data_IF_347230179945
#
_entry.id   IF_347230179945
#
_cell.length_a   1.000
_cell.length_b   1.000
_cell.length_c   1.000
_cell.angle_alpha   90.00
_cell.angle_beta   90.00
_cell.angle_gamma   90.00
#
_symmetry.space_group_name_H-M   'P 1'
#
loop_
_entity.id
_entity.type
_entity.pdbx_description
1 polymer ?
#
# COMPACT_ATOMS: atom_id res chain seq x y z
N UNK A 1 19.39 -12.15 7.36
CA UNK A 1 19.59 -12.66 6.28
C UNK A 1 18.68 -11.90 5.85
N UNK A 2 18.51 -10.77 4.22
CA UNK A 2 17.88 -10.09 3.47
C UNK A 2 17.24 -10.80 2.65
N UNK A 3 16.24 -11.05 2.62
CA UNK A 3 15.36 -12.02 1.38
C UNK A 3 15.22 -10.80 0.34
N UNK A 4 16.15 -11.45 -0.86
CA UNK A 4 16.04 -10.48 -2.37
C UNK A 4 14.67 -11.00 -3.21
N UNK A 5 14.50 -10.23 -3.76
CA UNK A 5 13.83 -10.72 -4.87
C UNK A 5 14.23 -11.58 -6.10
N UNK A 6 14.00 -12.33 -6.13
CA UNK A 6 14.33 -13.39 -7.59
C UNK A 6 14.32 -13.08 -8.95
N UNK A 7 13.14 -12.55 -9.07
CA UNK A 7 12.77 -11.35 -10.22
C UNK A 7 11.55 -10.50 -9.63
N UNK A 8 12.11 -9.30 -9.86
CA UNK A 8 11.41 -8.04 -9.42
C UNK A 8 10.08 -7.44 -10.67
N UNK A 9 8.91 -7.15 -9.81
CA UNK A 9 7.53 -6.97 -10.89
C UNK A 9 8.43 -5.79 -11.85
N UNK A 10 7.78 -5.51 -13.17
CA UNK A 10 8.07 -4.85 -14.24
C UNK A 10 7.37 -3.98 -14.48
N UNK A 11 7.57 -2.58 -15.14
CA UNK A 11 6.47 -1.71 -15.44
C UNK A 11 6.31 -2.23 -16.90
N UNK A 12 5.89 -1.20 -17.77
CA UNK A 12 5.40 -1.54 -19.02
C UNK A 12 6.39 -1.95 -19.86
N UNK A 13 6.31 -2.21 -21.29
CA UNK A 13 7.30 -2.26 -22.12
C UNK A 13 8.07 -1.23 -22.85
N UNK A 14 9.25 -1.08 -22.88
CA UNK A 14 9.59 0.58 -23.63
C UNK A 14 8.65 0.85 -24.98
N UNK A 15 8.37 1.91 -25.15
CA UNK A 15 7.86 2.11 -26.41
C UNK A 15 8.39 3.33 -27.12
N UNK A 16 9.63 4.01 -27.18
CA UNK A 16 10.04 4.31 -27.67
C UNK A 16 11.53 3.58 -28.45
N UNK A 17 12.34 4.30 -29.10
CA UNK A 17 13.76 4.02 -30.01
C UNK A 17 14.98 3.46 -29.58
N UNK A 18 14.87 4.34 -27.79
CA UNK A 18 15.78 3.74 -26.76
C UNK A 18 16.44 2.43 -26.46
N UNK A 19 17.45 2.07 -27.03
CA UNK A 19 17.78 0.86 -26.60
C UNK A 19 18.96 0.52 -25.77
N UNK A 20 19.11 -0.17 -25.07
CA UNK A 20 19.61 -0.94 -23.52
C UNK A 20 20.60 -2.23 -24.52
N UNK A 21 21.89 -1.92 -23.97
CA UNK A 21 22.93 -2.77 -24.63
C UNK A 21 23.83 -3.24 -23.35
N UNK A 22 23.42 -4.46 -23.21
CA UNK A 22 24.51 -4.93 -21.85
C UNK A 22 25.76 -5.12 -22.58
N UNK A 23 26.48 -5.32 -21.66
CA UNK A 23 28.01 -5.67 -21.93
C UNK A 23 28.55 -7.01 -21.85
N UNK A 24 27.50 -8.03 -21.89
CA UNK A 24 27.58 -9.26 -22.21
C UNK A 24 26.21 -9.56 -21.36
N UNK A 25 26.16 -11.39 -22.05
CA UNK A 25 24.85 -11.85 -21.69
C UNK A 25 24.89 -13.03 -20.92
N UNK A 26 25.98 -13.19 -20.33
CA UNK A 26 26.05 -14.14 -19.23
C UNK A 26 25.83 -13.85 -17.58
N UNK A 27 25.37 -14.44 -16.76
CA UNK A 27 25.19 -14.05 -15.14
C UNK A 27 26.74 -13.58 -14.91
N UNK A 28 26.70 -12.66 -13.96
CA UNK A 28 27.67 -12.34 -13.39
C UNK A 28 27.38 -10.64 -12.55
N UNK A 29 28.05 -9.84 -12.14
CA UNK A 29 28.19 -8.34 -11.45
C UNK A 29 28.90 -7.84 -12.50
N UNK A 30 29.01 -6.56 -12.00
CA UNK A 30 30.01 -5.42 -12.69
C UNK A 30 29.99 -5.46 -14.21
N UNK A 31 28.48 -5.29 -14.57
CA UNK A 31 28.27 -5.83 -16.22
C UNK A 31 27.60 -4.31 -16.47
N UNK A 32 28.71 -3.03 -17.99
CA UNK A 32 27.89 -2.35 -18.29
C UNK A 32 26.98 -2.15 -18.73
N UNK A 33 25.87 -1.41 -18.46
CA UNK A 33 24.30 -1.24 -19.42
C UNK A 33 24.34 0.24 -19.86
N UNK A 34 24.66 0.36 -21.22
CA UNK A 34 24.81 1.44 -21.81
C UNK A 34 23.44 1.55 -22.71
N UNK A 35 23.11 2.93 -22.30
CA UNK A 35 21.77 3.36 -22.97
C UNK A 35 21.73 4.54 -24.15
N UNK A 36 21.07 4.21 -25.43
CA UNK A 36 21.43 5.14 -26.53
C UNK A 36 21.04 6.35 -26.10
N UNK A 37 19.71 6.48 -25.97
CA UNK A 37 19.23 7.74 -25.58
C UNK A 37 18.24 7.38 -24.06
N UNK A 38 18.26 8.87 -23.44
CA UNK A 38 17.15 8.83 -22.17
C UNK A 38 16.22 8.65 -21.89
N UNK A 39 15.12 8.84 -23.97
CA UNK A 39 14.13 8.59 -24.00
C UNK A 39 13.19 7.65 -22.89
N UNK A 40 12.34 7.16 -22.77
CA UNK A 40 11.82 6.20 -22.05
C UNK A 40 12.41 5.76 -20.64
N UNK A 41 13.27 6.50 -20.12
CA UNK A 41 13.74 5.92 -19.05
C UNK A 41 13.50 7.16 -18.21
N UNK A 42 12.92 7.04 -17.12
CA UNK A 42 12.89 7.84 -16.01
C UNK A 42 11.81 9.08 -16.29
N UNK A 43 11.09 9.16 -17.50
CA UNK A 43 10.08 10.08 -18.16
C UNK A 43 11.13 10.98 -19.06
N UNK A 44 12.52 10.17 -19.59
CA UNK A 44 13.22 11.08 -20.17
C UNK A 44 14.25 11.72 -19.35
N UNK A 45 14.28 11.58 -18.47
CA UNK A 45 15.53 11.49 -16.82
C UNK A 45 16.86 11.05 -17.70
N UNK A 46 16.39 9.44 -17.99
CA UNK A 46 17.84 8.41 -18.09
C UNK A 46 17.87 7.93 -16.36
N UNK A 47 18.64 7.10 -16.30
CA UNK A 47 19.43 6.35 -14.98
C UNK A 47 19.89 7.40 -14.21
N UNK A 48 19.12 7.29 -12.55
CA UNK A 48 19.02 7.93 -11.50
C UNK A 48 20.01 7.57 -10.62
N UNK A 49 20.81 8.07 -9.71
CA UNK A 49 21.39 7.12 -8.25
C UNK A 49 20.14 6.15 -7.75
N UNK A 50 19.36 6.75 -7.28
CA UNK A 50 17.91 6.32 -6.99
C UNK A 50 17.29 5.21 -7.95
N UNK A 51 18.12 4.78 -8.97
CA UNK A 51 17.45 3.43 -9.76
C UNK A 51 18.44 2.43 -8.98
N UNK A 52 19.77 2.34 -8.12
CA UNK A 52 20.36 1.02 -7.63
C UNK A 52 19.71 0.45 -6.77
N UNK A 53 19.91 -0.86 -7.48
CA UNK A 53 18.54 -1.94 -6.83
C UNK A 53 17.69 -2.22 -7.42
N UNK A 54 17.26 -1.63 -8.45
CA UNK A 54 15.89 -1.60 -9.29
C UNK A 54 16.12 -2.76 -10.63
N UNK A 55 15.10 -3.52 -10.75
CA UNK A 55 15.17 -4.61 -12.26
C UNK A 55 15.53 -4.14 -13.01
N UNK A 56 16.15 -4.90 -14.34
CA UNK A 56 15.82 -4.23 -15.90
C UNK A 56 15.63 -6.02 -16.26
N UNK A 57 14.56 -6.00 -17.23
CA UNK A 57 14.08 -7.15 -17.84
C UNK A 57 14.65 -6.49 -19.51
N UNK A 58 15.71 -7.69 -19.62
CA UNK A 58 15.99 -7.49 -21.98
C UNK A 58 16.65 -8.69 -22.14
N UNK A 59 16.28 -8.99 -23.44
CA UNK A 59 17.41 -9.98 -23.96
C UNK A 59 16.65 -11.02 -23.63
N UNK A 60 15.44 -11.39 -23.05
CA UNK A 60 14.79 -12.65 -21.92
C UNK A 60 15.47 -12.91 -20.98
N UNK A 61 15.85 -12.08 -20.03
CA UNK A 61 16.73 -12.33 -19.05
C UNK A 61 16.43 -10.97 -17.83
N UNK A 62 16.94 -11.01 -16.67
CA UNK A 62 16.78 -10.23 -15.45
C UNK A 62 17.98 -10.13 -15.16
N UNK A 63 18.42 -8.82 -14.95
CA UNK A 63 19.56 -8.05 -14.19
C UNK A 63 19.03 -6.94 -12.97
N UNK A 64 19.82 -6.86 -12.24
CA UNK A 64 19.51 -5.66 -10.79
C UNK A 64 20.59 -4.48 -10.87
N UNK A 65 20.70 -3.34 -11.30
CA UNK A 65 21.26 -2.29 -11.41
C UNK A 65 22.00 -2.25 -10.36
N UNK A 66 23.30 -1.75 -10.07
CA UNK A 66 24.17 -1.82 -9.18
C UNK A 66 24.75 -0.58 -8.59
N UNK A 67 24.69 0.24 -9.66
CA UNK A 67 25.39 1.41 -9.73
C UNK A 67 25.08 2.11 -11.33
N UNK A 68 24.86 3.60 -10.68
CA UNK A 68 24.28 4.34 -12.03
C UNK A 68 25.46 5.47 -12.04
N UNK A 69 26.31 5.75 -13.26
CA UNK A 69 27.60 6.37 -13.41
C UNK A 69 27.35 7.54 -14.21
N UNK A 70 26.49 7.66 -14.88
CA UNK A 70 25.47 9.08 -15.35
C UNK A 70 24.21 8.56 -16.05
N UNK A 71 23.30 9.45 -16.39
CA UNK A 71 21.78 9.34 -17.31
C UNK A 71 21.93 8.23 -18.34
N UNK A 72 23.00 7.80 -18.82
CA UNK A 72 22.38 6.73 -19.73
C UNK A 72 23.43 5.60 -19.86
N UNK A 73 24.67 5.21 -18.98
CA UNK A 73 25.33 4.52 -18.34
C UNK A 73 25.06 4.08 -16.96
N UNK A 74 24.53 2.84 -16.61
CA UNK A 74 24.89 2.05 -15.12
C UNK A 74 25.23 0.80 -15.11
N UNK A 75 25.82 0.30 -14.20
CA UNK A 75 26.73 -0.92 -14.08
C UNK A 75 25.60 -1.86 -13.36
N UNK A 76 25.46 -3.32 -13.98
CA UNK A 76 24.48 -3.96 -13.52
C UNK A 76 24.95 -5.37 -12.92
N UNK A 77 24.25 -6.06 -12.13
CA UNK A 77 24.17 -7.70 -12.28
C UNK A 77 23.48 -8.37 -13.29
N UNK A 78 23.36 -9.21 -14.03
CA UNK A 78 23.08 -10.06 -14.54
C UNK A 78 22.36 -11.58 -13.44
N UNK A 79 21.41 -11.86 -13.46
CA UNK A 79 20.48 -12.69 -12.44
C UNK A 79 20.12 -14.02 -13.10
N UNK A 80 19.43 -13.58 -14.25
CA UNK A 80 19.53 -14.26 -15.59
C UNK A 80 20.22 -14.48 -17.02
N UNK A 81 20.73 -15.58 -17.06
CA UNK A 81 21.15 -15.17 -18.32
C UNK A 81 20.45 -14.91 -19.86
N UNK A 82 20.83 -13.63 -20.05
CA UNK A 82 20.21 -12.81 -21.44
C UNK A 82 20.38 -13.83 -22.52
N UNK A 83 19.43 -13.90 -23.14
CA UNK A 83 19.51 -14.72 -25.23
C UNK A 83 20.63 -14.01 -25.43
N UNK A 84 21.37 -12.55 -25.34
CA UNK A 84 22.40 -11.92 -26.00
C UNK A 84 22.54 -11.03 -25.31
N UNK A 85 24.25 -10.24 -25.90
CA UNK A 85 24.26 -8.65 -25.63
C UNK A 85 24.27 -8.47 -26.59
N UNK A 86 22.99 -8.00 -27.55
CA UNK A 86 23.05 -6.80 -28.54
C UNK A 86 22.11 -5.90 -28.25
N UNK A 87 22.31 -4.78 -28.39
CA UNK A 87 21.67 -3.36 -28.01
C UNK A 87 19.70 -3.99 -28.48
N UNK A 88 18.94 -3.88 -27.53
CA UNK A 88 17.59 -4.46 -27.84
C UNK A 88 16.68 -2.99 -27.25
N UNK A 89 15.70 -2.63 -28.19
CA UNK A 89 14.15 -2.13 -27.82
C UNK A 89 13.36 -2.30 -26.68
N UNK A 90 13.09 -4.00 -26.77
CA UNK A 90 12.49 -4.50 -25.85
C UNK A 90 13.05 -4.52 -24.50
N UNK A 91 12.98 -3.59 -23.78
CA UNK A 91 13.26 -3.71 -22.26
C UNK A 91 12.11 -3.34 -21.46
N UNK A 92 12.38 -3.45 -20.02
CA UNK A 92 11.46 -3.10 -19.44
C UNK A 92 12.42 -2.87 -18.01
N UNK A 93 11.96 -1.46 -16.94
CA UNK A 93 12.07 -1.56 -15.78
C UNK A 93 11.49 -2.01 -14.55
N UNK A 94 12.11 -2.28 -13.51
CA UNK A 94 11.63 -2.67 -12.69
C UNK A 94 10.66 -1.71 -12.60
N UNK A 95 9.30 -1.95 -11.14
CA UNK A 95 8.62 -0.93 -10.61
C UNK A 95 8.82 -0.84 -9.29
N UNK A 96 9.74 -1.46 -8.78
CA UNK A 96 10.38 -1.02 -7.27
C UNK A 96 11.75 -0.15 -7.62
N UNK A 97 11.47 1.06 -7.08
CA UNK A 97 12.92 1.93 -6.66
C UNK A 97 12.52 3.05 -5.86
N UNK A 98 13.81 3.96 -5.24
CA UNK A 98 13.59 4.96 -4.87
C UNK A 98 13.45 5.83 -5.54
N UNK A 99 13.22 5.61 -6.96
CA UNK A 99 12.66 6.73 -8.18
C UNK A 99 10.97 6.61 -8.33
N UNK A 100 10.74 5.51 -8.28
CA UNK A 100 9.21 4.80 -8.82
C UNK A 100 8.26 4.68 -7.18
N UNK A 101 9.10 4.81 -6.22
CA UNK A 101 8.77 4.56 -5.18
C UNK A 101 8.17 2.99 -5.00
N UNK A 102 8.33 2.72 -3.64
CA UNK A 102 7.92 1.71 -2.71
C UNK A 102 6.42 1.08 -2.31
N UNK A 103 5.85 -0.23 -2.56
CA UNK A 103 4.78 -0.04 -2.27
C UNK A 103 4.26 0.03 -0.60
N UNK A 104 3.20 0.67 -0.56
CA UNK A 104 2.88 1.12 0.73
C UNK A 104 1.52 -0.29 1.69
N UNK A 105 1.51 -0.72 0.86
CA UNK A 105 -0.05 -2.25 0.97
C UNK A 105 1.04 -3.32 0.65
N UNK A 106 0.76 -3.99 1.82
CA UNK A 106 1.23 -5.66 1.74
C UNK A 106 0.03 -6.80 2.35
N UNK A 107 -0.01 -8.01 1.32
CA UNK A 107 -1.01 -8.98 1.97
C UNK A 107 -0.52 -10.43 1.40
N UNK A 108 -1.09 -11.28 1.93
CA UNK A 108 -1.06 -12.09 1.07
C UNK A 108 -2.68 -12.38 1.07
N UNK A 109 -2.70 -13.08 -0.22
CA UNK A 109 -3.92 -13.65 -0.74
C UNK A 109 -3.61 -15.11 -1.90
N UNK A 110 -4.83 -16.13 -1.71
CA UNK A 110 -4.34 -17.40 -2.57
C UNK A 110 -3.14 -17.58 -2.94
N UNK A 111 -2.51 -18.34 -2.10
CA UNK A 111 -0.98 -18.67 -1.86
C UNK A 111 -0.07 -17.45 -2.93
N UNK A 112 -0.32 -16.20 -2.80
CA UNK A 112 0.42 -15.06 -3.56
C UNK A 112 0.89 -14.10 -2.52
N UNK A 113 1.73 -13.22 -2.42
CA UNK A 113 2.64 -12.37 -1.64
C UNK A 113 1.88 -11.34 -2.96
N UNK A 114 1.24 -9.72 -2.19
CA UNK A 114 0.66 -8.90 -2.84
C UNK A 114 1.05 -7.60 -2.08
N UNK A 115 1.41 -6.71 -3.36
CA UNK A 115 1.88 -5.58 -3.01
C UNK A 115 1.05 -4.19 -3.98
N UNK A 116 1.27 -3.20 -3.24
CA UNK A 116 0.54 -2.04 -3.65
C UNK A 116 0.38 -0.64 -3.45
N UNK A 117 0.15 0.04 -4.12
CA UNK A 117 0.07 1.50 -4.04
C UNK A 117 1.55 2.25 -3.78
N UNK A 118 2.10 2.10 -5.16
CA UNK A 118 3.86 2.57 -5.34
C UNK A 118 4.13 4.22 -5.66
N UNK A 119 4.50 4.85 -5.24
CA UNK A 119 4.37 6.53 -5.65
C UNK A 119 4.04 6.75 -6.98
N UNK A 120 5.24 6.00 -8.41
CA UNK A 120 4.33 6.04 -9.72
C UNK A 120 3.37 4.95 -10.11
N UNK A 121 2.93 4.43 -9.55
CA UNK A 121 1.66 3.33 -9.83
C UNK A 121 1.36 3.49 -8.48
N UNK A 122 0.30 4.28 -8.29
CA UNK A 122 -0.90 3.98 -7.27
C UNK A 122 -1.52 3.44 -7.15
N UNK A 123 -2.40 2.92 -8.25
CA UNK A 123 -3.61 2.22 -8.20
C UNK A 123 -3.21 0.80 -9.13
N UNK A 124 -1.79 0.52 -9.09
CA UNK A 124 -1.56 -0.87 -9.25
C UNK A 124 -1.13 -2.05 -8.52
N UNK A 125 -1.85 -3.25 -8.54
CA UNK A 125 -1.57 -4.45 -7.55
C UNK A 125 -0.96 -4.91 -8.00
N UNK A 126 0.37 -5.58 -7.43
CA UNK A 126 1.56 -6.90 -8.03
C UNK A 126 1.12 -8.12 -6.85
N UNK A 127 0.86 -9.24 -7.61
CA UNK A 127 0.88 -10.69 -7.29
C UNK A 127 1.90 -11.30 -7.51
N UNK A 128 2.89 -12.16 -6.45
CA UNK A 128 4.07 -12.71 -6.88
C UNK A 128 3.19 -14.10 -7.36
N UNK A 129 4.09 -15.12 -7.93
CA UNK A 129 4.09 -16.57 -8.40
C UNK A 129 3.38 -17.39 -7.47
N UNK A 130 2.38 -17.86 -8.23
CA UNK A 130 1.57 -18.98 -6.60
C UNK A 130 2.81 -19.43 -5.80
N UNK A 131 2.59 -19.67 -4.60
CA UNK A 131 3.76 -20.44 -3.84
C UNK A 131 4.76 -19.38 -3.92
N UNK A 132 5.51 -18.61 -4.77
CA UNK A 132 6.61 -18.29 -4.78
C UNK A 132 6.88 -16.84 -4.78
N UNK A 133 6.93 -16.64 -3.51
CA UNK A 133 6.54 -14.89 -2.86
C UNK A 133 7.77 -14.37 -3.30
N UNK A 134 8.89 -14.57 -3.70
CA UNK A 134 9.70 -13.80 -4.12
C UNK A 134 9.91 -13.52 -5.69
N UNK A 135 9.30 -14.49 -6.31
CA UNK A 135 8.76 -14.00 -7.54
C UNK A 135 8.32 -13.57 -8.55
N UNK A 136 8.21 -12.43 -8.85
CA UNK A 136 7.47 -11.18 -9.85
C UNK A 136 7.41 -11.85 -10.99
N UNK A 137 7.58 -12.84 -11.34
CA UNK A 137 7.92 -12.53 -13.19
C UNK A 137 6.55 -13.13 -13.41
N UNK A 138 6.00 -11.91 -14.50
CA UNK A 138 4.54 -12.40 -15.12
C UNK A 138 5.29 -13.05 -16.57
N UNK A 139 6.07 -13.58 -16.87
CA UNK A 139 6.58 -14.41 -18.12
C UNK A 139 6.40 -13.88 -18.84
N UNK A 140 7.31 -12.88 -19.18
CA UNK A 140 7.17 -11.50 -19.90
C UNK A 140 8.07 -12.53 -21.35
N UNK A 141 7.15 -12.39 -22.56
CA UNK A 141 7.38 -12.93 -23.69
C UNK A 141 7.46 -14.34 -24.31
N UNK A 142 7.02 -15.21 -22.88
CA UNK A 142 6.07 -16.42 -22.81
C UNK A 142 5.24 -16.73 -22.93
N UNK A 143 4.70 -17.94 -22.60
CA UNK A 143 3.37 -18.30 -22.46
C UNK A 143 2.71 -18.15 -21.21
N UNK A 144 2.01 -17.42 -20.92
CA UNK A 144 1.43 -17.22 -19.77
C UNK A 144 1.05 -18.52 -18.87
N UNK A 145 1.43 -18.40 -17.68
CA UNK A 145 0.61 -20.21 -16.74
C UNK A 145 -0.08 -18.99 -15.63
N UNK A 146 -0.98 -20.21 -15.32
CA UNK A 146 -2.19 -19.79 -14.55
C UNK A 146 -1.26 -19.38 -12.89
N UNK A 147 -0.26 -19.91 -12.35
CA UNK A 147 0.67 -19.90 -11.64
C UNK A 147 1.54 -18.60 -11.54
N UNK A 148 1.54 -17.95 -12.93
CA UNK A 148 2.73 -16.78 -12.75
C UNK A 148 1.95 -15.79 -12.13
N UNK A 149 2.92 -15.00 -12.15
CA UNK A 149 2.81 -12.86 -11.34
C UNK A 149 1.58 -12.60 -11.96
N UNK A 150 0.79 -11.45 -11.52
CA UNK A 150 -0.36 -11.27 -12.27
C UNK A 150 0.05 -9.63 -11.53
N UNK A 151 0.36 -8.59 -12.36
CA UNK A 151 0.79 -7.40 -12.76
C UNK A 151 -0.95 -6.95 -12.94
N UNK A 152 -1.47 -5.71 -12.02
CA UNK A 152 -2.87 -5.20 -12.70
C UNK A 152 -3.27 -3.85 -12.34
N UNK A 153 -3.60 -2.82 -13.31
CA UNK A 153 -4.03 -1.46 -12.79
C UNK A 153 -5.38 -1.39 -12.62
N UNK A 154 -5.77 -1.02 -11.47
CA UNK A 154 -7.40 -0.71 -11.38
C UNK A 154 -7.83 0.80 -12.48
N UNK A 155 -8.66 0.52 -13.81
CA UNK A 155 -9.39 0.81 -14.38
C UNK A 155 -10.24 2.12 -13.40
N UNK A 156 -10.37 2.94 -13.13
CA UNK A 156 -10.98 4.13 -12.95
C UNK A 156 -10.65 5.39 -13.31
N UNK A 157 -11.82 6.14 -13.55
CA UNK A 157 -12.36 7.60 -13.80
C UNK A 157 -11.28 8.50 -13.37
N UNK A 158 -10.65 7.71 -12.15
CA UNK A 158 -9.85 9.28 -11.28
C UNK A 158 -8.86 8.70 -10.57
N UNK A 159 -7.40 9.22 -10.42
CA UNK A 159 -6.46 8.01 -9.86
C UNK A 159 -6.39 7.95 -8.58
N UNK A 160 -6.73 7.04 -8.00
CA UNK A 160 -7.54 6.51 -6.47
C UNK A 160 -6.40 6.12 -5.79
N UNK A 161 -5.25 6.42 -5.09
CA UNK A 161 -4.25 5.72 -4.74
C UNK A 161 -4.49 4.62 -3.73
N UNK A 162 -4.33 3.07 -3.87
CA UNK A 162 -4.60 2.05 -3.07
C UNK A 162 -4.37 2.94 -1.81
N UNK A 163 -4.66 2.27 -0.77
CA UNK A 163 -4.54 2.64 0.88
C UNK A 163 -4.77 1.78 2.05
N UNK A 164 -5.43 0.64 1.29
CA UNK A 164 -5.40 -0.57 2.36
C UNK A 164 -5.81 -1.67 1.34
N UNK A 165 -5.25 -2.84 1.78
CA UNK A 165 -5.28 -4.14 1.42
C UNK A 165 -6.00 -5.19 2.30
N UNK A 166 -6.73 -6.07 2.14
CA UNK A 166 -7.38 -7.02 3.19
C UNK A 166 -7.71 -8.00 2.58
N UNK A 167 -7.05 -8.84 3.39
CA UNK A 167 -7.85 -10.31 2.58
C UNK A 167 -8.74 -11.11 3.38
N UNK A 168 -9.44 -11.28 2.77
CA UNK A 168 -11.36 -12.09 3.24
C UNK A 168 -11.19 -13.77 2.35
N UNK A 169 -12.33 -14.00 2.64
CA UNK A 169 -12.51 -14.65 0.67
C UNK A 169 -12.76 -13.73 -0.36
N UNK A 170 -12.54 -12.47 -0.60
CA UNK A 170 -12.23 -11.75 -1.42
C UNK A 170 -11.23 -11.10 -1.02
N UNK A 171 -9.83 -10.44 -2.04
CA UNK A 171 -8.98 -9.39 -1.66
C UNK A 171 -10.12 -8.47 -1.68
N UNK A 172 -9.52 -7.41 -0.94
CA UNK A 172 -10.38 -6.08 -0.56
C UNK A 172 -9.94 -5.30 -0.48
N UNK A 173 -9.58 -4.28 -1.57
CA UNK A 173 -8.52 -2.77 -1.89
C UNK A 173 -9.73 -1.96 -1.12
N UNK A 174 -9.02 -0.83 -0.61
CA UNK A 174 -9.65 0.28 -0.07
C UNK A 174 -8.73 1.36 -1.21
N UNK A 175 -9.24 2.25 -1.23
CA UNK A 175 -8.69 3.37 -2.61
C UNK A 175 -9.03 4.83 -2.34
N UNK A 176 -8.87 5.95 -2.34
CA UNK A 176 -8.67 6.69 -2.00
C UNK A 176 -10.26 7.48 -2.46
N UNK A 177 -11.11 6.99 -3.31
CA UNK A 177 -12.00 7.30 -4.35
C UNK A 177 -13.33 6.21 -4.09
N UNK A 178 -12.87 4.93 -3.40
CA UNK A 178 -13.95 3.84 -3.25
C UNK A 178 -13.40 2.25 -3.02
N UNK A 179 -14.13 1.92 -2.50
CA UNK A 179 -13.37 0.22 -2.30
C UNK A 179 -13.92 -0.78 -2.87
N UNK A 180 -12.62 -1.68 -3.75
CA UNK A 180 -12.72 -2.53 -4.68
C UNK A 180 -12.75 -4.05 -4.33
N UNK A 181 -13.05 -4.82 -4.45
CA UNK A 181 -13.19 -6.17 -4.85
C UNK A 181 -12.46 -7.14 -5.77
N UNK A 182 -11.35 -7.88 -5.50
CA UNK A 182 -10.69 -8.69 -5.78
C UNK A 182 -10.72 -10.20 -6.40
N UNK A 183 -11.35 -10.91 -7.23
CA UNK A 183 -11.37 -12.24 -7.07
C UNK A 183 -11.42 -13.35 -8.53
N UNK A 184 -11.56 -14.32 -8.74
CA UNK A 184 -11.55 -14.89 -10.15
C UNK A 184 -12.72 -14.87 -10.79
N UNK A 185 -12.68 -15.28 -11.91
CA UNK A 185 -13.57 -15.39 -12.81
C UNK A 185 -15.15 -15.46 -12.10
N UNK A 186 -14.94 -16.55 -11.03
CA UNK A 186 -16.01 -16.95 -9.84
C UNK A 186 -16.02 -16.95 -8.69
N UNK A 187 -16.99 -16.80 -7.22
CA UNK A 187 -16.49 -16.85 -5.98
C UNK A 187 -15.34 -17.83 -5.39
N UNK A 188 -15.22 -18.87 -5.99
CA UNK A 188 -14.71 -20.22 -5.97
C UNK A 188 -13.39 -20.84 -6.85
N UNK A 189 -13.18 -19.56 -7.65
CA UNK A 189 -12.44 -19.62 -8.85
C UNK A 189 -11.40 -18.90 -8.27
N UNK A 190 -9.97 -19.74 -8.39
CA UNK A 190 -8.72 -18.79 -7.59
C UNK A 190 -8.26 -17.54 -9.02
N UNK A 191 -7.91 -16.81 -8.24
CA UNK A 191 -7.02 -15.99 -9.50
C UNK A 191 -5.88 -16.53 -10.25
N UNK A 192 -6.21 -15.83 -11.24
CA UNK A 192 -4.67 -16.67 -12.43
C UNK A 192 -4.65 -15.09 -13.37
N UNK A 193 -3.63 -14.96 -13.90
CA UNK A 193 -3.53 -14.14 -15.22
C UNK A 193 -4.58 -13.52 -15.45
N UNK A 194 -4.98 -14.34 -16.04
CA UNK A 194 -5.91 -14.64 -17.21
C UNK A 194 -8.01 -14.36 -16.99
N UNK A 195 -7.75 -14.41 -15.46
CA UNK A 195 -9.36 -14.70 -14.97
C UNK A 195 -9.43 -13.67 -13.57
N UNK A 196 -8.58 -12.95 -13.58
CA UNK A 196 -8.61 -11.92 -12.64
C UNK A 196 -9.69 -10.98 -12.91
N UNK A 197 -10.55 -10.77 -11.91
CA UNK A 197 -11.47 -10.12 -12.15
C UNK A 197 -11.96 -8.71 -11.02
N UNK A 198 -11.76 -7.51 -10.59
CA UNK A 198 -11.94 -6.82 -9.99
C UNK A 198 -13.12 -5.61 -10.19
N UNK A 199 -13.86 -5.71 -9.13
CA UNK A 199 -14.97 -4.85 -9.24
C UNK A 199 -15.05 -3.55 -8.23
N UNK A 200 -15.62 -2.61 -8.39
CA UNK A 200 -15.92 -1.49 -7.52
C UNK A 200 -17.08 -1.97 -6.78
N UNK A 201 -17.30 -2.26 -5.35
CA UNK A 201 -18.46 -2.26 -4.61
C UNK A 201 -18.66 -1.02 -3.68
N UNK A 202 -18.34 0.06 -3.66
CA UNK A 202 -18.16 1.70 -3.06
C UNK A 202 -17.84 2.42 -3.34
N UNK A 203 -18.60 3.78 -3.29
CA UNK A 203 -17.95 5.02 -3.53
C UNK A 203 -17.34 5.72 -2.37
N UNK A 204 -17.31 5.54 -1.08
CA UNK A 204 -16.97 5.67 0.28
C UNK A 204 -15.61 6.48 0.34
N UNK A 205 -14.18 6.05 -0.05
CA UNK A 205 -13.36 5.85 -0.14
C UNK A 205 -12.42 5.67 1.04
N UNK A 206 -11.32 5.61 1.19
CA UNK A 206 -10.58 5.05 2.20
C UNK A 206 -9.07 6.22 2.73
N UNK A 207 -9.32 6.42 4.06
CA UNK A 207 -7.74 6.59 4.97
C UNK A 207 -6.58 5.87 4.44
N UNK A 208 -5.81 6.78 4.79
CA UNK A 208 -4.08 5.77 4.68
C UNK A 208 -4.13 5.42 5.90
N UNK A 209 -4.96 4.21 6.29
CA UNK A 209 -4.55 3.44 7.75
C UNK A 209 -5.32 1.88 7.30
N UNK A 210 -4.45 0.77 8.08
CA UNK A 210 -4.38 -0.40 7.55
C UNK A 210 -6.29 -0.85 8.12
N UNK A 211 -6.78 -1.20 7.08
CA UNK A 211 -8.01 -2.09 7.71
C UNK A 211 -8.35 -3.39 8.52
N UNK A 212 -9.21 -3.89 9.34
CA UNK A 212 -9.07 -4.58 10.38
C UNK A 212 -10.24 -5.70 9.51
N UNK A 213 -9.97 -6.95 9.49
CA UNK A 213 -10.73 -8.43 9.39
C UNK A 213 -11.31 -8.63 10.39
N UNK A 214 -12.57 -8.65 10.81
CA UNK A 214 -13.10 -8.67 11.78
C UNK A 214 -14.58 -10.07 11.21
N UNK A 215 -14.41 -11.62 11.67
CA UNK A 215 -15.50 -12.33 10.86
C UNK A 215 -15.56 -12.41 8.92
N UNK A 216 -16.38 -12.30 9.35
CA UNK A 216 -16.47 -11.87 7.45
C UNK A 216 -16.52 -10.87 6.66
N UNK A 217 -16.60 -9.58 7.85
CA UNK A 217 -16.37 -8.01 7.37
C UNK A 217 -15.53 -7.58 7.85
N UNK A 218 -15.17 -6.61 6.86
CA UNK A 218 -13.95 -5.68 6.60
C UNK A 218 -14.01 -3.96 7.48
N UNK A 219 -13.48 -3.48 8.32
CA UNK A 219 -13.52 -2.56 9.09
C UNK A 219 -12.94 -1.37 8.37
N UNK A 220 -13.02 -0.19 8.23
CA UNK A 220 -11.68 0.52 7.33
C UNK A 220 -12.54 1.68 7.73
N UNK A 221 -11.67 3.04 7.86
CA UNK A 221 -12.04 4.33 7.77
C UNK A 221 -11.87 5.09 7.06
N UNK A 222 -13.29 5.86 6.61
CA UNK A 222 -13.20 7.00 5.33
C UNK A 222 -12.43 7.75 5.56
N UNK A 223 -12.40 7.85 4.06
CA UNK A 223 -11.17 8.95 3.96
C UNK A 223 -10.79 10.31 4.50
N UNK A 224 -12.03 11.23 5.36
CA UNK A 224 -12.14 12.05 6.40
C UNK A 224 -11.91 11.55 7.80
N UNK A 225 -11.54 10.34 7.74
CA UNK A 225 -10.97 9.78 9.14
C UNK A 225 -11.79 9.99 10.71
N UNK A 226 -13.26 9.83 9.99
CA UNK A 226 -14.25 10.18 11.22
C UNK A 226 -15.03 9.46 11.20
N UNK A 227 -15.16 8.53 10.00
CA UNK A 227 -16.68 7.45 10.31
C UNK A 227 -15.42 6.25 10.22
N UNK A 228 -15.66 5.33 10.92
CA UNK A 228 -15.42 3.45 10.64
C UNK A 228 -16.70 3.29 9.91
N UNK A 229 -16.16 2.54 8.62
CA UNK A 229 -16.98 1.68 8.25
C UNK A 229 -17.19 0.02 8.05
N UNK A 230 -18.21 -0.40 7.95
CA UNK A 230 -18.26 -1.99 8.01
C UNK A 230 -18.44 -2.75 6.18
N UNK A 231 -17.35 -2.94 5.96
CA UNK A 231 -17.32 -3.43 4.35
C UNK A 231 -17.75 -4.66 4.34
N UNK A 232 -18.84 -5.40 4.14
CA UNK A 232 -18.85 -6.85 4.23
C UNK A 232 -20.18 -7.46 2.89
N UNK A 233 -20.77 -8.17 2.35
CA UNK A 233 -21.25 -8.79 1.63
C UNK A 233 -22.82 -9.36 2.07
N UNK A 234 -23.59 -8.47 0.95
CA UNK A 234 -24.77 -8.54 1.61
C UNK A 234 -25.82 -9.49 0.85
N UNK A 235 -26.23 -10.75 0.96
CA UNK A 235 -26.95 -11.48 0.21
C UNK A 235 -28.35 -10.70 -0.63
N UNK A 236 -29.09 -9.32 -0.04
CA UNK A 236 -30.63 -9.16 -0.21
C UNK A 236 -30.13 -7.89 -1.53
N UNK A 237 -28.56 -7.56 -1.88
CA UNK A 237 -28.29 -6.90 -2.93
C UNK A 237 -27.52 -7.39 -3.53
N UNK A 238 -27.13 -8.61 -3.67
CA UNK A 238 -26.07 -8.96 -4.13
C UNK A 238 -24.97 -8.28 -4.40
N UNK A 239 -24.55 -7.76 -3.37
CA UNK A 239 -23.23 -7.14 -3.48
C UNK A 239 -22.33 -6.59 -2.03
N UNK A 240 -21.64 -6.47 -2.15
CA UNK A 240 -21.31 -5.17 -0.59
C UNK A 240 -21.62 -4.13 0.00
N UNK A 241 -22.19 -3.98 1.07
CA UNK A 241 -22.71 -2.89 1.77
C UNK A 241 -21.23 -2.15 3.00
N UNK A 242 -21.36 -0.75 2.71
CA UNK A 242 -20.43 -0.07 4.00
C UNK A 242 -21.15 0.71 4.64
N UNK A 243 -22.16 0.33 5.72
CA UNK A 243 -22.69 1.07 6.68
C UNK A 243 -21.60 1.52 7.54
N UNK A 244 -22.33 2.93 8.31
CA UNK A 244 -21.31 3.53 9.35
C UNK A 244 -21.67 3.23 10.58
N UNK A 245 -20.71 2.87 11.15
CA UNK A 245 -20.38 2.38 12.56
C UNK A 245 -19.96 3.39 13.80
N UNK A 246 -20.08 4.45 13.10
CA UNK A 246 -20.22 6.16 14.33
C UNK A 246 -21.17 6.58 14.10
N UNK A 247 -22.43 6.48 13.64
CA UNK A 247 -23.43 7.41 13.18
C UNK A 247 -24.02 7.61 14.68
N UNK A 248 -24.37 6.56 15.55
CA UNK A 248 -24.91 6.97 16.37
C UNK A 248 -23.92 7.45 17.63
N UNK A 249 -22.46 7.89 17.59
CA UNK A 249 -21.61 8.49 18.01
C UNK A 249 -20.49 9.36 17.58
N UNK A 250 -21.05 10.09 16.80
CA UNK A 250 -20.03 10.76 15.87
C UNK A 250 -19.35 11.89 16.49
N UNK A 251 -19.61 12.29 17.96
CA UNK A 251 -18.50 13.12 18.61
C UNK A 251 -17.42 12.53 19.33
N UNK A 252 -17.54 10.88 19.36
CA UNK A 252 -16.20 10.15 19.89
C UNK A 252 -14.92 10.29 19.18
N UNK A 253 -14.99 9.78 17.26
CA UNK A 253 -14.38 10.38 16.45
C UNK A 253 -13.87 11.76 16.04
N UNK A 254 -14.82 12.77 16.73
CA UNK A 254 -14.44 14.26 16.24
C UNK A 254 -12.51 14.30 15.53
N UNK A 255 -11.94 14.01 17.01
CA UNK A 255 -10.73 14.30 16.83
C UNK A 255 -9.82 13.67 15.28
N UNK A 256 -10.58 13.08 14.16
CA UNK A 256 -10.25 11.86 13.24
C UNK A 256 -9.72 11.19 14.07
N UNK A 257 -9.53 9.85 13.41
CA UNK A 257 -8.76 8.47 13.54
C UNK A 257 -7.79 8.01 13.17
N UNK A 258 -6.72 7.76 13.65
CA UNK A 258 -5.21 7.75 13.18
C UNK A 258 -5.14 6.19 13.04
N UNK A 259 -5.00 5.36 13.73
CA UNK A 259 -5.19 3.88 13.93
C UNK A 259 -6.41 2.95 14.53
N UNK A 260 -6.30 1.82 13.84
CA UNK A 260 -7.12 0.94 14.62
C UNK A 260 -6.52 -0.74 14.93
N UNK A 261 -7.39 -1.33 15.51
CA UNK A 261 -6.55 -2.23 16.29
C UNK A 261 -8.03 -3.75 16.59
N UNK A 262 -8.02 -4.53 16.78
CA UNK A 262 -9.20 -5.44 16.98
C UNK A 262 -8.30 -6.51 18.21
N UNK A 263 -9.75 -6.48 19.24
CA UNK A 263 -8.91 -7.29 19.63
C UNK A 263 -10.55 -8.39 20.14
N UNK A 264 -10.05 -10.09 19.44
CA UNK A 264 -10.85 -10.83 19.33
C UNK A 264 -11.55 -11.57 20.79
N UNK A 265 -10.50 -11.65 21.58
CA UNK A 265 -10.85 -12.18 23.15
C UNK A 265 -10.08 -11.23 24.15
N UNK A 266 -11.25 -10.93 25.42
CA UNK A 266 -12.50 -12.46 25.69
C UNK A 266 -13.49 -11.53 25.07
N UNK A 267 -13.64 -10.11 24.63
CA UNK A 267 -14.89 -9.59 23.95
C UNK A 267 -14.27 -8.99 22.53
N UNK A 268 -15.13 -8.88 21.67
CA UNK A 268 -14.86 -8.36 20.33
C UNK A 268 -14.82 -7.21 20.62
N UNK A 269 -13.76 -6.01 20.40
CA UNK A 269 -13.34 -4.80 20.65
C UNK A 269 -12.43 -4.24 19.34
N UNK A 270 -12.78 -3.60 19.24
CA UNK A 270 -12.51 -2.67 18.08
C UNK A 270 -11.84 -1.04 18.89
N UNK A 271 -10.52 -0.87 19.15
CA UNK A 271 -9.64 0.09 19.53
C UNK A 271 -9.24 0.84 18.50
N UNK A 272 -9.42 2.57 18.33
CA UNK A 272 -9.03 3.69 18.09
C UNK A 272 -8.06 4.10 18.28
N UNK A 273 -7.07 4.78 17.85
CA UNK A 273 -6.27 5.83 18.04
C UNK A 273 -6.86 7.23 17.87
N UNK A 274 -7.47 8.52 18.18
CA UNK A 274 -7.85 10.00 17.91
C UNK A 274 -6.30 10.78 17.68
N UNK A 275 -6.49 11.63 16.55
CA UNK A 275 -5.25 12.41 16.15
C UNK A 275 -5.12 13.34 17.66
N UNK A 276 -5.82 13.58 18.39
CA UNK A 276 -5.47 13.84 19.73
C UNK A 276 -4.65 13.32 20.76
N UNK A 277 -4.74 11.96 20.68
CA UNK A 277 -4.23 11.17 21.34
C UNK A 277 -4.89 10.27 22.54
N UNK A 278 -6.44 10.82 22.33
CA UNK A 278 -7.37 9.76 23.39
C UNK A 278 -7.76 8.33 22.36
N UNK A 279 -7.39 7.13 23.61
CA UNK A 279 -7.87 5.96 23.01
C UNK A 279 -9.54 5.30 23.29
N UNK A 280 -10.15 5.56 22.06
CA UNK A 280 -11.35 4.72 21.93
C UNK A 280 -11.56 4.01 21.77
N UNK A 281 -12.87 3.01 22.19
CA UNK A 281 -13.44 1.83 21.75
C UNK A 281 -14.47 1.28 21.58
N UNK A 282 -14.55 0.50 20.63
CA UNK A 282 -16.01 0.08 20.09
C UNK A 282 -15.77 -1.73 20.03
N UNK A 283 -17.46 -1.70 21.17
CA UNK A 283 -17.97 -3.25 21.08
C UNK A 283 -18.32 -3.50 19.77
N UNK A 284 -17.89 -4.16 19.29
CA UNK A 284 -18.37 -4.77 17.86
C UNK A 284 -19.04 -6.19 17.75
N UNK A 285 -20.16 -6.34 18.31
CA UNK A 285 -21.08 -7.72 18.23
C UNK A 285 -21.72 -7.84 16.84
N UNK A 286 -21.57 -8.62 15.77
CA UNK A 286 -22.15 -8.18 14.64
C UNK A 286 -23.79 -8.93 14.34
N UNK A 287 -23.18 -10.08 15.01
CA UNK A 287 -24.46 -11.32 15.12
C UNK A 287 -25.30 -10.66 15.95
N UNK A 288 -25.22 -9.89 17.43
CA UNK A 288 -26.48 -9.44 18.06
C UNK A 288 -26.88 -8.38 17.54
N UNK A 289 -25.98 -7.66 16.93
CA UNK A 289 -26.23 -6.15 16.48
C UNK A 289 -25.71 -5.27 17.27
N UNK A 290 -24.81 -5.57 18.24
CA UNK A 290 -24.10 -4.54 19.23
C UNK A 290 -23.07 -3.82 18.72
N UNK A 291 -23.23 -2.17 18.47
CA UNK A 291 -22.56 -1.42 17.90
C UNK A 291 -22.49 -0.52 19.43
N UNK A 292 -21.96 -0.52 20.05
CA UNK A 292 -21.28 0.44 21.33
C UNK A 292 -20.14 1.47 21.45
N UNK A 293 -20.07 2.39 21.37
CA UNK A 293 -18.86 3.45 21.45
C UNK A 293 -18.41 3.68 23.13
N UNK A 294 -17.26 3.92 23.94
CA UNK A 294 -16.19 4.21 24.70
C UNK A 294 -15.10 4.65 24.66
N UNK A 295 -14.64 5.22 25.46
CA UNK A 295 -13.60 6.30 25.78
C UNK A 295 -12.67 5.85 26.70
N UNK A 296 -11.24 5.44 26.93
CA UNK A 296 -10.46 5.27 27.86
C UNK A 296 -9.78 6.40 27.92
N UNK A 297 -9.93 6.85 29.20
CA UNK A 297 -9.18 8.04 29.77
C UNK A 297 -7.72 7.60 30.26
N UNK A 298 -6.72 7.79 29.44
CA UNK A 298 -5.20 7.91 30.41
C UNK A 298 -4.77 8.67 31.46
N UNK A 299 -4.94 8.73 32.56
CA UNK A 299 -4.68 9.49 33.40
C UNK A 299 -4.55 10.75 33.02
N UNK A 300 -4.69 12.01 33.72
CA UNK A 300 -5.50 13.39 33.33
C UNK A 300 -4.71 13.92 32.20
N UNK A 301 -5.70 14.62 31.79
CA UNK A 301 -5.19 15.81 30.25
C UNK A 301 -4.16 16.49 30.80
N UNK A 302 -3.18 16.43 30.06
CA UNK A 302 -2.16 17.83 30.62
C UNK A 302 -2.42 18.79 30.03
N UNK A 303 -3.82 19.59 31.04
CA UNK A 303 -3.98 21.01 30.84
C UNK A 303 -2.61 21.79 30.04
N UNK A 304 -2.49 22.20 28.96
CA UNK A 304 -1.51 22.97 28.40
C UNK A 304 -2.14 24.28 28.89
N UNK A 305 -1.54 24.81 30.11
CA UNK A 305 -1.61 26.45 30.38
C UNK A 305 -0.76 27.43 29.88
N UNK A 306 -0.77 28.06 29.45
CA UNK A 306 0.05 29.03 28.72
C UNK A 306 0.02 30.47 29.83
N UNK A 307 0.96 30.28 30.88
CA UNK A 307 1.23 31.80 31.57
C UNK A 307 2.20 32.60 30.76
N UNK A 308 1.50 33.93 30.38
CA UNK A 308 2.02 35.15 29.86
C UNK A 308 2.50 36.05 31.06
N UNK A 309 3.42 36.00 31.12
CA UNK A 309 3.78 37.40 31.73
C UNK A 309 4.32 38.46 30.81
N UNK A 310 3.64 39.04 31.36
CA UNK A 310 3.67 40.64 30.46
C UNK A 310 4.69 41.64 30.96
N UNK A 311 4.86 41.58 32.04
CA UNK A 311 5.72 42.80 33.13
C UNK A 311 6.68 41.95 33.96
N UNK A 312 7.79 41.44 33.32
CA UNK A 312 8.97 40.84 34.70
C UNK A 312 9.33 41.68 35.99
N UNK A 313 9.34 42.62 35.38
CA UNK A 313 9.89 44.04 36.35
C UNK A 313 9.27 44.15 37.88
N UNK A 314 7.97 43.85 37.39
CA UNK A 314 7.28 43.94 38.80
C UNK A 314 7.18 42.19 39.50
N UNK A 315 7.78 41.37 39.56
CA UNK A 315 7.78 39.87 39.83
C UNK A 315 8.56 40.11 41.27
N UNK A 316 8.70 39.90 42.03
CA UNK A 316 9.44 40.20 43.30
C UNK A 316 9.88 38.88 43.39
N UNK A 317 11.01 38.54 43.95
CA UNK A 317 11.53 37.30 44.15
C UNK A 317 11.25 36.76 45.73
N UNK A 318 10.30 35.32 45.32
CA UNK A 318 9.46 34.55 46.04
C UNK A 318 8.23 34.33 45.44
N UNK A 319 7.59 35.52 44.58
CA UNK A 319 6.34 35.17 44.41
C UNK A 319 6.10 33.70 43.77
N UNK A 320 5.08 33.22 44.42
CA UNK A 320 4.18 32.00 44.34
C UNK A 320 3.62 31.90 43.33
N UNK A 321 3.51 31.56 42.10
CA UNK A 321 2.13 31.11 41.24
C UNK A 321 1.34 30.03 41.80
N UNK A 322 0.49 29.71 42.16
CA UNK A 322 -0.73 28.93 42.54
C UNK A 322 -1.33 28.77 41.54
N UNK A 323 -1.72 27.42 40.97
CA UNK A 323 -2.45 26.99 39.93
C UNK A 323 -3.00 26.17 40.68
N UNK A 324 -4.42 26.61 40.89
CA UNK A 324 -5.89 25.72 41.42
C UNK A 324 -6.31 25.07 39.86
N UNK A 325 -6.59 23.95 40.03
CA UNK A 325 -7.78 23.24 39.16
C UNK A 325 -8.72 23.55 39.28
N UNK A 326 -10.01 24.30 38.29
CA UNK A 326 -11.14 24.19 38.41
C UNK A 326 -11.61 23.32 39.06
N UNK A 327 -12.07 22.33 40.27
CA UNK A 327 -13.28 21.08 39.44
C UNK A 327 -14.58 21.39 39.27
N UNK A 328 -14.26 21.26 37.57
CA UNK A 328 -15.47 21.05 36.84
C UNK A 328 -15.82 20.02 37.34
N UNK A 329 -17.12 19.52 37.78
CA UNK A 329 -18.07 18.68 37.80
C UNK A 329 -18.65 17.96 37.17
#
# INVERSE_FOLDING_TARGET
TDVDFTKGPMQDANITTTTLNPGQSAVGTGISLVASATTGINSGSGFLATDVGRFVFLNSGYAKITAVTNTTNATIEILTALSGASATADWRLGAFSDTTGHPSCVTFFEQRLVFAGTTNQPQTVFFSKSGDYENMDANIGGTVADDDAIIYTIASNQVNAIRFMTATRTLIIGTAGGEFTVSGGSVDTAITPTNILIKKQSNHGAANVDAIAVGNATLFLQRAKRKIRELAYNFDVDGYIAPDMTILAEHISEGGLTQIAYQQEPNQLVYAVRGDGELVGLTYQREQQVTAWHRHIFGGRFGNATITVTDFANIADGTRIVLTKADGT
#
